data_IF_541862643329
#
_entry.id   IF_541862643329
#
_cell.length_a   1.000
_cell.length_b   1.000
_cell.length_c   1.000
_cell.angle_alpha   90.00
_cell.angle_beta   90.00
_cell.angle_gamma   90.00
#
_symmetry.space_group_name_H-M   'P 1'
#
loop_
_entity.id
_entity.type
_entity.pdbx_description
1 polymer ?
#
# COMPACT_ATOMS: atom_id res chain seq x y z
N UNK A 1 -17.69 -10.06 -6.30
CA UNK A 1 -16.48 -10.35 -4.92
C UNK A 1 -15.80 -9.33 -4.62
N UNK A 2 -14.93 -9.41 -3.16
CA UNK A 2 -14.49 -8.26 -3.00
C UNK A 2 -13.14 -8.73 -2.68
N UNK A 3 -11.95 -8.37 -2.92
CA UNK A 3 -10.83 -8.97 -2.94
C UNK A 3 -9.58 -8.25 -2.28
N UNK A 4 -9.22 -8.67 -1.19
CA UNK A 4 -8.38 -7.75 0.23
C UNK A 4 -6.99 -8.39 0.24
N UNK A 5 -6.56 -7.17 -0.46
CA UNK A 5 -4.70 -7.29 -0.54
C UNK A 5 -4.41 -6.66 0.33
N UNK A 6 -3.08 -6.64 0.40
CA UNK A 6 -1.95 -5.57 1.02
C UNK A 6 -0.80 -6.49 2.51
N UNK A 7 -0.36 -5.59 2.90
CA UNK A 7 1.52 -6.08 3.47
C UNK A 7 0.35 -7.27 4.57
N UNK A 8 1.42 -8.10 5.10
CA UNK A 8 1.34 -8.99 6.10
C UNK A 8 1.37 -8.56 7.38
N UNK A 9 0.64 -8.70 8.28
CA UNK A 9 0.22 -8.26 9.75
C UNK A 9 -0.88 -6.51 9.82
N UNK A 10 -1.21 -6.53 8.37
CA UNK A 10 -2.24 -5.12 8.45
C UNK A 10 -3.97 -5.18 8.70
N UNK A 11 -4.16 -6.56 9.28
CA UNK A 11 -4.99 -6.71 9.84
C UNK A 11 -6.02 -7.66 8.94
N UNK A 12 -6.02 -7.46 7.52
CA UNK A 12 -6.86 -8.15 7.00
C UNK A 12 -7.68 -9.30 7.90
N UNK A 13 -7.12 -10.60 7.46
CA UNK A 13 -7.80 -11.58 8.37
C UNK A 13 -8.93 -11.16 9.99
N UNK A 14 -8.53 -10.29 10.44
CA UNK A 14 -9.14 -9.82 11.58
C UNK A 14 -10.35 -8.76 10.85
N UNK A 15 -10.57 -8.00 10.02
CA UNK A 15 -11.33 -6.93 9.48
C UNK A 15 -12.34 -8.11 8.69
N UNK A 16 -11.75 -9.19 7.88
CA UNK A 16 -12.69 -9.85 7.09
C UNK A 16 -13.33 -10.98 8.20
N UNK A 17 -13.27 -11.22 8.71
CA UNK A 17 -13.72 -12.47 9.88
C UNK A 17 -14.83 -11.24 10.65
N UNK A 18 -14.24 -10.02 11.23
CA UNK A 18 -15.35 -9.47 12.01
C UNK A 18 -16.38 -9.30 11.46
N UNK A 19 -16.52 -9.02 9.67
CA UNK A 19 -17.41 -8.60 8.87
C UNK A 19 -18.11 -10.42 8.08
N UNK A 20 -17.69 -11.47 8.47
CA UNK A 20 -18.43 -12.40 7.91
C UNK A 20 -19.16 -12.69 8.74
N UNK A 21 -20.52 -13.78 7.73
CA UNK A 21 -21.47 -14.81 8.78
C UNK A 21 -20.54 -16.56 8.58
N UNK A 22 -19.84 -16.52 7.14
CA UNK A 22 -19.37 -17.76 7.90
C UNK A 22 -17.46 -17.29 7.04
N UNK A 23 -16.76 -18.18 7.76
CA UNK A 23 -15.22 -17.77 7.82
C UNK A 23 -14.67 -19.09 7.60
N UNK A 24 -13.98 -19.26 6.05
CA UNK A 24 -13.29 -20.57 6.17
C UNK A 24 -11.56 -20.27 5.84
N UNK A 25 -10.92 -20.31 6.28
CA UNK A 25 -9.37 -20.50 6.27
C UNK A 25 -8.87 -21.59 5.52
N UNK A 26 -7.92 -21.11 4.96
CA UNK A 26 -7.61 -22.84 3.64
C UNK A 26 -6.46 -23.35 4.83
N UNK A 27 -5.93 -22.46 5.35
CA UNK A 27 -4.93 -22.56 6.57
C UNK A 27 -5.72 -23.73 7.55
N UNK A 28 -7.04 -23.87 7.86
CA UNK A 28 -7.99 -24.79 8.88
C UNK A 28 -7.76 -26.36 8.30
N UNK A 29 -7.73 -27.46 8.70
CA UNK A 29 -7.99 -28.28 8.08
C UNK A 29 -8.98 -28.83 7.96
N UNK A 30 -10.53 -28.51 8.65
CA UNK A 30 -11.77 -28.70 8.89
C UNK A 30 -12.30 -27.77 7.61
N UNK A 31 -12.04 -26.53 7.82
CA UNK A 31 -12.33 -25.67 6.95
C UNK A 31 -11.59 -25.75 5.22
N UNK A 32 -10.59 -26.35 4.73
CA UNK A 32 -9.95 -26.88 4.29
C UNK A 32 -10.55 -28.40 3.31
N UNK A 33 -10.89 -28.88 3.96
CA UNK A 33 -11.98 -30.31 3.83
C UNK A 33 -13.36 -29.63 2.91
N UNK A 34 -13.97 -28.41 3.71
CA UNK A 34 -15.56 -28.42 3.22
C UNK A 34 -14.79 -27.57 1.71
N UNK A 35 -13.60 -26.57 1.91
CA UNK A 35 -13.71 -26.05 0.33
C UNK A 35 -13.19 -26.67 -0.63
N UNK A 36 -12.59 -28.11 -0.23
CA UNK A 36 -12.12 -29.18 -1.31
C UNK A 36 -13.04 -30.04 -1.78
N UNK A 37 -14.56 -30.22 -1.14
CA UNK A 37 -16.05 -30.72 -1.24
C UNK A 37 -16.51 -30.28 -2.39
N UNK A 38 -15.75 -28.34 -2.73
CA UNK A 38 -16.84 -28.05 -3.89
C UNK A 38 -17.56 -26.91 -3.43
N UNK A 39 -18.14 -26.39 -4.47
CA UNK A 39 -19.02 -24.89 -4.13
C UNK A 39 -20.28 -25.58 -3.43
N UNK A 40 -20.75 -26.96 -3.89
CA UNK A 40 -21.76 -27.47 -2.84
C UNK A 40 -21.76 -27.42 -1.51
N UNK A 41 -20.93 -28.02 -1.19
CA UNK A 41 -20.35 -28.62 0.28
C UNK A 41 -20.05 -27.19 0.84
N UNK A 42 -19.42 -26.08 0.10
CA UNK A 42 -19.24 -24.71 0.83
C UNK A 42 -21.19 -24.20 1.46
N UNK A 43 -21.82 -24.63 0.14
CA UNK A 43 -22.88 -23.90 -0.17
C UNK A 43 -23.98 -24.34 1.39
N UNK A 44 -23.92 -25.72 1.39
CA UNK A 44 -24.51 -26.38 2.36
C UNK A 44 -23.74 -26.35 3.96
N UNK A 45 -22.41 -26.06 4.06
CA UNK A 45 -22.02 -25.43 5.55
C UNK A 45 -22.83 -24.36 5.58
N UNK A 46 -23.07 -23.16 4.62
CA UNK A 46 -23.22 -21.93 4.80
C UNK A 46 -24.62 -22.02 5.02
N UNK A 47 -25.51 -22.61 4.96
CA UNK A 47 -26.91 -22.43 4.89
C UNK A 47 -27.02 -21.75 3.51
N UNK A 48 -26.81 -21.75 2.53
CA UNK A 48 -27.64 -21.24 1.26
C UNK A 48 -28.93 -21.72 0.77
N UNK A 49 -29.46 -22.75 1.60
CA UNK A 49 -30.52 -23.55 1.40
C UNK A 49 -31.87 -23.44 2.32
N UNK A 50 -31.71 -22.15 3.14
CA UNK A 50 -32.46 -21.68 4.10
C UNK A 50 -32.66 -20.51 3.53
N UNK A 51 -34.12 -19.56 3.56
CA UNK A 51 -34.95 -18.56 3.20
C UNK A 51 -34.06 -17.69 4.24
N UNK A 52 -33.48 -16.39 3.68
CA UNK A 52 -33.25 -15.24 4.42
C UNK A 52 -33.34 -14.32 3.82
N UNK A 53 -33.40 -12.85 4.69
CA UNK A 53 -33.86 -11.79 4.21
C UNK A 53 -32.48 -10.93 3.32
N UNK A 54 -31.48 -11.30 3.72
CA UNK A 54 -30.26 -10.44 3.54
C UNK A 54 -29.15 -11.46 2.56
N UNK A 55 -28.11 -11.33 1.38
CA UNK A 55 -26.82 -12.71 1.17
C UNK A 55 -26.19 -12.74 2.31
N UNK A 56 -25.74 -14.23 2.45
CA UNK A 56 -24.46 -14.52 3.40
C UNK A 56 -23.00 -13.73 2.82
N UNK A 57 -22.70 -13.35 3.97
CA UNK A 57 -21.12 -12.63 3.81
C UNK A 57 -19.98 -14.21 4.23
N UNK A 58 -19.42 -14.12 3.00
CA UNK A 58 -18.47 -15.76 2.84
C UNK A 58 -17.42 -15.13 2.66
N UNK A 59 -16.42 -15.06 3.79
CA UNK A 59 -15.14 -15.28 3.63
C UNK A 59 -14.26 -15.78 3.29
N UNK A 60 -13.08 -15.94 2.25
CA UNK A 60 -12.26 -17.13 1.81
C UNK A 60 -10.80 -16.33 2.08
N UNK A 61 -9.84 -16.81 3.34
CA UNK A 61 -9.04 -16.84 3.92
C UNK A 61 -7.81 -17.89 3.05
N UNK A 62 -7.00 -16.71 2.56
CA UNK A 62 -5.52 -17.97 2.18
C UNK A 62 -5.78 -18.77 1.10
N UNK A 63 -6.96 -18.45 0.29
CA UNK A 63 -7.63 -19.38 -0.40
C UNK A 63 -6.31 -19.28 -1.93
N UNK A 64 -5.96 -18.36 -2.04
CA UNK A 64 -4.69 -18.31 -3.07
C UNK A 64 -3.38 -19.28 -2.66
N UNK A 65 -3.37 -20.12 -1.77
CA UNK A 65 -2.90 -21.66 -1.78
C UNK A 65 -3.43 -22.89 -2.35
N UNK A 66 -4.61 -22.91 -2.65
CA UNK A 66 -5.73 -23.54 -3.84
C UNK A 66 -5.10 -23.46 -4.82
N UNK A 67 -4.63 -24.46 -5.58
CA UNK A 67 -4.07 -24.32 -6.87
C UNK A 67 -5.17 -24.31 -7.88
N UNK A 68 -6.43 -24.92 -7.52
CA UNK A 68 -7.76 -24.64 -8.53
C UNK A 68 -8.38 -23.42 -7.96
N UNK A 69 -8.16 -22.50 -7.26
CA UNK A 69 -8.80 -21.30 -6.82
C UNK A 69 -9.93 -20.86 -7.41
N UNK A 70 -9.27 -20.43 -8.99
CA UNK A 70 -10.41 -19.43 -9.54
C UNK A 70 -11.29 -20.06 -10.11
N UNK A 71 -10.71 -21.15 -10.34
CA UNK A 71 -12.16 -22.18 -11.01
C UNK A 71 -13.05 -22.61 -9.77
N UNK A 72 -12.95 -22.65 -8.51
CA UNK A 72 -13.43 -22.98 -7.56
C UNK A 72 -14.68 -21.93 -7.31
N UNK A 73 -14.13 -20.29 -7.35
CA UNK A 73 -14.41 -18.89 -6.87
C UNK A 73 -15.05 -18.94 -8.13
N UNK A 74 -15.10 -18.82 -9.23
CA UNK A 74 -16.13 -18.61 -10.27
C UNK A 74 -17.27 -19.73 -10.17
N UNK A 75 -17.00 -20.78 -9.97
CA UNK A 75 -17.85 -21.94 -10.24
C UNK A 75 -19.05 -21.47 -8.63
N UNK A 76 -18.33 -21.17 -7.86
CA UNK A 76 -19.09 -20.84 -6.65
C UNK A 76 -20.02 -19.37 -6.95
N UNK A 77 -19.07 -18.39 -7.43
CA UNK A 77 -19.99 -17.35 -7.52
C UNK A 77 -21.08 -17.71 -8.39
N UNK A 78 -20.89 -18.06 -9.51
CA UNK A 78 -21.88 -17.97 -10.89
C UNK A 78 -22.73 -18.95 -10.44
N UNK A 79 -22.87 -19.82 -9.56
CA UNK A 79 -24.28 -20.60 -8.85
C UNK A 79 -25.17 -19.63 -7.66
N UNK A 80 -23.85 -18.86 -7.03
CA UNK A 80 -24.85 -18.76 -5.81
C UNK A 80 -24.64 -16.98 -5.78
N UNK A 81 -24.36 -16.44 -6.43
CA UNK A 81 -24.25 -15.08 -6.47
C UNK A 81 -25.40 -14.18 -6.08
N UNK A 82 -26.25 -14.38 -6.24
CA UNK A 82 -27.99 -13.88 -5.38
C UNK A 82 -27.99 -13.78 -4.06
N UNK A 83 -27.29 -15.23 -3.39
CA UNK A 83 -27.22 -15.35 -2.02
C UNK A 83 -26.44 -15.16 -1.40
N UNK A 84 -24.93 -14.86 -1.89
CA UNK A 84 -23.72 -14.42 -0.98
C UNK A 84 -23.09 -13.20 -1.57
N UNK A 85 -22.23 -13.19 -0.20
CA UNK A 85 -21.09 -11.73 -0.35
C UNK A 85 -19.93 -12.08 -0.02
N UNK A 86 -19.30 -12.38 -1.19
CA UNK A 86 -17.69 -13.12 -1.08
C UNK A 86 -16.96 -12.41 -0.96
N UNK A 87 -15.73 -12.41 0.35
CA UNK A 87 -14.67 -11.87 0.12
C UNK A 87 -12.88 -12.58 0.17
N UNK A 88 -12.66 -12.37 -0.68
CA UNK A 88 -11.28 -13.36 -0.39
C UNK A 88 -9.81 -12.60 -0.09
N UNK A 89 -9.46 -12.78 0.77
CA UNK A 89 -8.20 -12.33 1.45
C UNK A 89 -6.87 -13.50 1.22
N UNK A 90 -5.64 -12.69 0.88
CA UNK A 90 -5.03 -13.02 0.58
C UNK A 90 -3.61 -12.13 0.61
N UNK A 91 -2.22 -13.25 0.68
CA UNK A 91 -0.99 -12.12 0.74
C UNK A 91 -0.75 -11.80 -0.57
N UNK A 92 0.09 -11.01 -1.13
CA UNK A 92 0.62 -10.77 -1.95
C UNK A 92 0.39 -11.39 -2.94
N UNK A 93 0.12 -12.17 -3.35
CA UNK A 93 -0.20 -13.21 -4.14
C UNK A 93 -0.96 -12.97 -5.24
N UNK A 94 -2.46 -12.59 -4.39
CA UNK A 94 -3.62 -11.86 -5.05
C UNK A 94 -3.30 -11.18 -6.82
N UNK A 95 -2.55 -10.24 -6.46
CA UNK A 95 -2.24 -8.88 -7.28
C UNK A 95 -1.04 -9.70 -8.48
N UNK A 96 -0.29 -10.53 -7.96
CA UNK A 96 0.63 -11.40 -8.90
C UNK A 96 -0.03 -12.16 -9.86
N UNK A 97 -1.12 -12.88 -9.75
CA UNK A 97 -1.93 -13.99 -10.17
C UNK A 97 -2.65 -13.05 -11.51
N UNK A 98 -2.48 -11.69 -11.74
CA UNK A 98 -2.88 -11.21 -13.07
C UNK A 98 -2.52 -11.90 -14.34
N UNK A 99 -1.18 -12.96 -14.13
CA UNK A 99 -0.97 -13.42 -15.20
C UNK A 99 -1.54 -14.87 -15.27
N UNK A 100 -2.41 -15.02 -15.93
CA UNK A 100 -2.78 -16.55 -15.87
C UNK A 100 -4.40 -17.05 -16.10
N UNK A 101 -5.11 -16.38 -17.39
CA UNK A 101 -6.47 -17.01 -17.18
C UNK A 101 -7.40 -16.34 -16.87
N UNK A 102 -8.58 -15.96 -17.77
CA UNK A 102 -9.74 -14.98 -17.83
C UNK A 102 -10.48 -15.27 -16.70
N UNK A 103 -11.05 -16.57 -15.91
CA UNK A 103 -11.62 -17.01 -15.24
C UNK A 103 -12.58 -16.12 -14.72
N UNK A 104 -11.91 -14.90 -13.67
CA UNK A 104 -12.58 -14.20 -12.82
C UNK A 104 -12.46 -12.67 -13.55
N UNK A 105 -12.65 -12.47 -14.62
CA UNK A 105 -12.67 -11.18 -15.27
C UNK A 105 -13.97 -10.54 -14.69
N UNK A 106 -14.18 -9.53 -14.16
CA UNK A 106 -15.47 -8.73 -14.07
C UNK A 106 -16.30 -9.56 -13.23
N UNK A 107 -15.50 -10.09 -11.80
CA UNK A 107 -16.26 -10.96 -10.79
C UNK A 107 -15.95 -10.10 -9.21
N UNK A 108 -14.87 -9.83 -9.41
CA UNK A 108 -14.61 -9.36 -7.90
C UNK A 108 -14.05 -7.43 -8.82
N UNK A 109 -13.99 -6.76 -7.51
CA UNK A 109 -13.14 -5.70 -7.30
C UNK A 109 -11.78 -5.93 -6.26
N UNK A 110 -10.75 -5.20 -6.21
CA UNK A 110 -10.00 -5.15 -5.98
C UNK A 110 -9.42 -4.18 -4.62
N UNK A 111 -9.67 -4.71 -3.35
CA UNK A 111 -9.47 -3.50 -2.31
C UNK A 111 -7.95 -3.52 -1.62
N UNK A 112 -7.22 -2.63 -1.60
CA UNK A 112 -5.87 -2.47 -1.07
C UNK A 112 -5.75 -2.30 0.52
N UNK A 113 -5.68 -2.81 1.15
CA UNK A 113 -5.35 -2.55 2.66
C UNK A 113 -4.20 -2.04 3.06
N UNK A 114 -4.02 -0.67 3.50
CA UNK A 114 -2.75 -0.56 4.10
C UNK A 114 -2.26 -0.30 5.72
N UNK A 115 -1.43 -0.56 6.14
CA UNK A 115 -0.84 0.45 7.19
C UNK A 115 -1.91 1.49 7.86
N UNK A 116 -2.15 1.67 8.86
CA UNK A 116 -2.89 3.11 9.76
C UNK A 116 -2.17 4.22 8.93
N UNK A 117 -2.94 5.17 8.73
CA UNK A 117 -2.77 6.87 8.59
C UNK A 117 -3.71 7.53 9.25
N UNK A 118 -2.43 8.81 9.53
CA UNK A 118 -3.23 10.35 10.12
C UNK A 118 -4.81 10.10 9.66
N UNK A 119 -5.10 10.01 8.52
CA UNK A 119 -6.53 10.21 8.04
C UNK A 119 -7.38 8.88 8.69
N UNK A 120 -7.21 7.73 8.79
CA UNK A 120 -8.10 6.68 9.34
C UNK A 120 -8.46 6.80 10.76
N UNK A 121 -6.93 7.25 11.61
CA UNK A 121 -6.70 7.62 12.85
C UNK A 121 -8.13 8.67 13.44
N UNK A 122 -7.78 9.94 12.49
CA UNK A 122 -9.27 10.93 13.11
C UNK A 122 -10.37 10.34 12.07
N UNK A 123 -10.35 9.32 11.47
CA UNK A 123 -12.02 9.17 10.81
C UNK A 123 -12.00 7.91 10.21
N UNK A 124 -12.38 7.07 10.81
CA UNK A 124 -12.57 5.31 10.24
C UNK A 124 -13.79 5.40 8.84
N UNK A 125 -14.36 6.05 8.69
CA UNK A 125 -15.83 6.31 7.77
C UNK A 125 -14.91 6.20 6.27
N UNK A 126 -15.59 5.78 5.49
CA UNK A 126 -15.18 5.84 4.25
C UNK A 126 -16.16 7.04 3.73
N UNK A 127 -15.33 7.60 3.07
CA UNK A 127 -15.67 8.77 2.51
C UNK A 127 -15.46 8.64 1.06
N UNK A 128 -16.72 10.08 0.07
CA UNK A 128 -16.49 9.50 -1.75
C UNK A 128 -16.05 10.81 -1.92
N UNK A 129 -15.61 11.91 -0.90
CA UNK A 129 -15.25 13.35 -0.95
C UNK A 129 -13.34 13.02 -1.31
N UNK A 130 -12.50 13.71 -2.34
CA UNK A 130 -11.47 13.68 -2.39
C UNK A 130 -10.45 13.91 -1.33
N UNK A 131 -11.22 14.59 -0.49
CA UNK A 131 -10.68 15.20 0.66
C UNK A 131 -11.39 15.65 1.68
N UNK A 132 -11.16 15.56 2.63
CA UNK A 132 -11.98 15.95 4.04
C UNK A 132 -11.47 17.14 4.59
N UNK A 133 -12.63 17.77 5.27
CA UNK A 133 -12.40 19.13 6.26
C UNK A 133 -10.98 18.23 7.19
N UNK A 134 -10.41 19.62 7.65
CA UNK A 134 -8.93 18.79 8.58
C UNK A 134 -9.21 18.69 9.91
N UNK A 135 -8.94 17.38 10.39
CA UNK A 135 -9.49 16.84 11.41
C UNK A 135 -8.08 16.76 12.89
N UNK A 136 -8.13 16.99 13.83
CA UNK A 136 -6.86 17.31 14.96
C UNK A 136 -7.08 15.62 15.42
N UNK A 137 -5.28 14.79 14.60
CA UNK A 137 -4.90 13.83 15.81
C UNK A 137 -4.46 14.22 17.13
N UNK A 138 -4.98 13.46 17.82
CA UNK A 138 -3.84 13.93 19.23
C UNK A 138 -2.23 13.52 19.17
N UNK A 139 -2.10 14.30 20.15
CA UNK A 139 -0.43 14.34 19.90
C UNK A 139 0.26 12.89 20.20
N UNK A 140 -0.34 12.40 21.01
CA UNK A 140 0.21 10.89 21.49
C UNK A 140 0.03 9.82 20.16
N UNK A 141 -1.16 9.67 19.63
CA UNK A 141 -1.48 9.14 18.38
C UNK A 141 -1.08 9.40 16.88
N UNK A 142 -0.07 11.23 16.84
CA UNK A 142 0.60 11.44 15.70
C UNK A 142 1.96 10.88 16.42
N UNK A 143 2.94 10.89 17.69
CA UNK A 143 3.61 10.45 18.08
C UNK A 143 3.86 9.25 17.93
N UNK A 144 3.02 8.27 18.12
CA UNK A 144 2.71 6.63 17.84
C UNK A 144 3.23 5.93 16.90
N UNK A 145 2.30 6.75 16.18
CA UNK A 145 2.48 6.59 14.27
C UNK A 145 3.39 6.75 14.30
N UNK A 146 4.12 7.52 14.42
CA UNK A 146 5.57 8.40 13.55
C UNK A 146 6.88 7.54 14.10
N UNK A 147 6.58 7.13 15.95
CA UNK A 147 7.59 6.11 16.32
C UNK A 147 7.42 4.75 15.69
N UNK A 148 6.14 4.06 15.98
CA UNK A 148 5.91 3.07 15.83
C UNK A 148 5.60 2.22 14.33
N UNK A 149 5.37 3.17 13.59
CA UNK A 149 4.98 2.69 12.17
C UNK A 149 3.42 2.55 12.26
N UNK A 150 2.51 2.28 11.11
CA UNK A 150 0.87 2.22 10.98
C UNK A 150 0.81 0.63 11.08
N UNK A 151 1.84 -0.25 11.31
CA UNK A 151 1.27 -1.27 11.45
C UNK A 151 0.45 -1.65 13.01
N UNK A 152 -0.89 -2.60 13.24
CA UNK A 152 -1.42 -2.72 13.66
C UNK A 152 -1.30 -2.89 15.41
N UNK A 153 0.02 -3.79 15.41
CA UNK A 153 0.45 -4.12 16.14
C UNK A 153 2.01 -3.57 16.93
N UNK A 154 2.60 -3.20 16.40
CA UNK A 154 3.27 -1.85 16.68
C UNK A 154 3.06 -1.38 17.40
N UNK A 155 1.47 -0.62 16.75
CA UNK A 155 1.05 0.85 16.94
C UNK A 155 0.37 0.78 18.09
N UNK A 156 -0.37 -0.67 18.54
CA UNK A 156 -1.26 -0.72 19.69
C UNK A 156 -0.21 -0.85 20.90
N UNK A 157 0.99 -1.88 21.20
CA UNK A 157 1.92 -2.25 22.02
C UNK A 157 2.43 -1.00 22.36
N UNK A 158 2.47 0.23 21.46
CA UNK A 158 3.78 1.42 22.02
C UNK A 158 4.73 1.19 22.76
N UNK A 159 5.44 0.23 22.60
CA UNK A 159 6.89 -0.43 22.63
C UNK A 159 8.02 -0.29 22.09
N UNK A 160 9.30 0.57 22.03
CA UNK A 160 9.92 0.67 21.52
C UNK A 160 10.93 -0.84 21.38
N UNK A 161 11.22 -1.77 22.30
CA UNK A 161 11.95 -2.85 22.49
C UNK A 161 10.54 -4.01 21.71
N UNK A 162 9.10 -3.61 22.12
CA UNK A 162 8.60 -4.43 21.08
C UNK A 162 8.36 -4.47 19.33
N UNK A 163 8.21 -3.12 18.71
CA UNK A 163 8.73 -2.43 17.84
C UNK A 163 9.99 -3.30 16.86
N UNK A 164 11.04 -3.47 17.81
CA UNK A 164 12.45 -3.41 17.05
C UNK A 164 12.07 -5.44 16.67
N UNK A 165 11.61 -5.56 18.04
CA UNK A 165 11.82 -7.19 17.96
C UNK A 165 10.34 -7.67 16.87
N UNK A 166 9.87 -7.05 16.61
CA UNK A 166 8.28 -7.22 15.92
C UNK A 166 9.00 -7.23 14.42
N UNK A 167 10.14 -5.39 13.83
CA UNK A 167 10.24 -5.33 12.60
C UNK A 167 11.12 -6.39 12.32
N UNK A 168 12.33 -7.12 13.45
CA UNK A 168 13.25 -8.44 12.95
C UNK A 168 12.55 -8.95 12.33
N UNK A 169 11.47 -10.18 13.34
CA UNK A 169 10.90 -11.34 12.59
C UNK A 169 9.96 -11.22 11.63
N UNK A 170 9.22 -10.13 11.37
CA UNK A 170 8.73 -9.77 10.17
C UNK A 170 9.61 -9.83 8.95
N UNK A 171 10.81 -9.08 8.83
CA UNK A 171 11.74 -9.43 7.94
C UNK A 171 12.34 -10.57 7.53
N UNK A 172 12.88 -11.15 8.57
CA UNK A 172 13.13 -12.45 8.82
C UNK A 172 12.40 -13.31 8.04
N UNK A 173 10.48 -13.67 8.61
CA UNK A 173 9.92 -14.11 7.75
C UNK A 173 9.77 -13.61 6.60
N UNK A 174 9.55 -12.79 6.39
CA UNK A 174 9.50 -12.37 4.85
C UNK A 174 10.28 -12.77 3.68
N UNK A 175 11.26 -12.41 4.15
CA UNK A 175 13.03 -12.76 3.38
C UNK A 175 12.91 -14.07 3.40
N UNK A 176 13.09 -15.00 4.38
CA UNK A 176 13.31 -16.24 4.33
C UNK A 176 12.10 -16.97 4.45
N UNK A 177 11.59 -16.88 5.04
CA UNK A 177 10.28 -18.09 4.23
C UNK A 177 9.06 -17.99 3.31
N UNK A 178 8.63 -16.70 3.32
CA UNK A 178 7.42 -16.21 2.49
C UNK A 178 8.47 -16.57 1.11
N UNK A 179 9.35 -15.48 0.69
CA UNK A 179 9.57 -15.38 -0.76
C UNK A 179 10.52 -17.11 -0.58
N UNK A 180 11.02 -17.51 -0.07
CA UNK A 180 11.71 -18.60 -0.64
C UNK A 180 10.47 -19.91 -0.74
N UNK A 181 9.38 -19.93 -0.07
CA UNK A 181 8.69 -20.84 -0.25
C UNK A 181 7.35 -20.86 -1.71
N UNK A 182 7.22 -19.26 -1.99
CA UNK A 182 6.67 -19.09 -2.72
C UNK A 182 7.33 -18.44 -4.39
N UNK A 183 8.52 -18.06 -4.71
CA UNK A 183 9.33 -17.86 -5.58
C UNK A 183 11.02 -19.09 -5.45
N UNK A 184 11.31 -19.26 -6.98
CA UNK A 184 11.86 -19.63 -7.12
C UNK A 184 13.61 -19.00 -6.90
N UNK A 185 13.65 -18.29 -6.11
CA UNK A 185 14.96 -17.44 -5.64
C UNK A 185 16.00 -18.22 -4.71
N UNK A 186 16.93 -19.04 -5.45
CA UNK A 186 17.68 -19.90 -4.70
C UNK A 186 18.80 -19.01 -3.74
N UNK A 187 19.03 -17.70 -4.25
CA UNK A 187 20.28 -17.08 -3.90
C UNK A 187 19.63 -16.22 -2.46
N UNK A 188 18.95 -16.76 -1.06
CA UNK A 188 18.01 -15.84 -0.55
C UNK A 188 18.99 -14.74 0.34
N UNK A 189 20.45 -15.41 0.29
CA UNK A 189 21.46 -14.51 1.06
C UNK A 189 21.90 -13.49 0.48
N UNK A 190 21.86 -12.98 -0.88
CA UNK A 190 22.58 -12.25 -1.51
C UNK A 190 20.90 -11.47 -1.64
N UNK A 191 19.55 -11.94 -1.56
CA UNK A 191 18.23 -11.16 -1.85
C UNK A 191 18.35 -10.72 -0.29
N UNK A 192 18.47 -11.41 0.95
CA UNK A 192 18.39 -10.81 2.00
C UNK A 192 19.36 -9.38 2.22
N UNK A 193 20.58 -9.55 1.77
CA UNK A 193 21.37 -8.28 1.83
C UNK A 193 20.90 -7.12 0.52
N UNK A 194 20.41 -7.36 -0.72
CA UNK A 194 19.63 -6.55 -1.17
C UNK A 194 18.42 -5.83 -0.39
N UNK A 195 17.80 -6.48 -0.04
CA UNK A 195 16.36 -5.76 0.58
C UNK A 195 17.11 -5.17 1.53
N UNK A 196 18.40 -5.09 2.92
CA UNK A 196 18.98 -4.37 3.76
C UNK A 196 19.65 -3.14 2.54
N UNK A 197 20.34 -3.57 2.09
CA UNK A 197 20.38 -1.78 1.21
C UNK A 197 19.33 -1.14 0.32
N UNK A 198 18.46 -1.95 -0.11
CA UNK A 198 16.79 -1.05 -0.31
C UNK A 198 16.81 -0.29 1.06
N UNK A 199 16.64 -0.94 2.23
CA UNK A 199 16.02 -0.60 3.67
C UNK A 199 16.95 0.34 3.87
N UNK A 200 18.36 0.90 3.68
CA UNK A 200 18.96 2.02 4.36
C UNK A 200 18.97 3.11 2.89
N UNK A 201 18.57 2.96 1.70
CA UNK A 201 18.10 3.55 0.83
C UNK A 201 16.43 4.42 0.60
N UNK A 202 15.55 4.19 1.52
CA UNK A 202 14.38 4.78 1.35
C UNK A 202 14.15 6.18 0.84
N UNK A 203 13.67 6.08 0.03
CA UNK A 203 13.29 7.73 -0.64
C UNK A 203 14.70 8.28 -1.69
N UNK A 204 15.67 7.33 -1.92
CA UNK A 204 16.73 7.24 -2.39
C UNK A 204 16.33 6.58 -4.32
N UNK A 205 16.83 7.45 -5.24
CA UNK A 205 16.84 6.74 -6.50
C UNK A 205 17.68 5.30 -6.61
N UNK A 206 16.62 4.40 -7.12
CA UNK A 206 17.05 3.22 -7.33
C UNK A 206 17.77 3.02 -8.76
N UNK A 207 19.01 2.93 -8.70
CA UNK A 207 20.25 2.20 -9.84
C UNK A 207 20.38 0.80 -9.98
N UNK A 208 19.65 0.30 -10.58
CA UNK A 208 19.71 -1.16 -10.68
C UNK A 208 21.29 -1.74 -10.97
N UNK A 209 22.15 -0.94 -12.06
CA UNK A 209 23.58 -1.43 -12.38
C UNK A 209 23.86 -1.65 -10.87
N UNK A 210 24.28 -0.01 -10.17
CA UNK A 210 24.71 -0.35 -8.69
C UNK A 210 25.09 -1.26 -8.06
N UNK A 211 23.41 -1.61 -7.99
CA UNK A 211 22.95 -2.60 -6.89
C UNK A 211 23.39 -4.08 -7.07
N UNK A 212 23.31 -4.35 -8.42
CA UNK A 212 23.63 -5.54 -9.08
C UNK A 212 25.14 -5.82 -8.99
N UNK A 213 26.44 -5.02 -9.37
CA UNK A 213 27.65 -4.37 -8.59
C UNK A 213 28.18 -4.92 -7.53
N UNK A 214 27.23 -4.58 -6.38
CA UNK A 214 27.10 -4.63 -4.98
C UNK A 214 27.07 -5.62 -4.47
N UNK A 215 25.82 -6.45 -5.20
CA UNK A 215 25.53 -8.31 -5.12
C UNK A 215 25.92 -8.67 -5.51
N UNK A 216 26.67 -8.63 -6.39
CA UNK A 216 27.49 -9.57 -7.18
C UNK A 216 26.35 -10.35 -7.88
N UNK A 217 25.25 -9.85 -8.24
CA UNK A 217 24.21 -10.58 -9.50
C UNK A 217 24.06 -9.77 -10.84
N UNK A 218 23.18 -10.12 -11.82
CA UNK A 218 22.77 -9.59 -12.89
C UNK A 218 21.70 -8.29 -12.78
N UNK A 219 21.82 -7.15 -13.14
CA UNK A 219 20.91 -6.41 -13.39
C UNK A 219 19.47 -6.79 -13.75
N UNK A 220 19.31 -7.89 -14.42
CA UNK A 220 18.09 -8.45 -14.71
C UNK A 220 17.37 -9.35 -13.39
N UNK A 221 18.14 -9.88 -12.58
CA UNK A 221 18.30 -10.76 -11.60
C UNK A 221 17.70 -9.19 -10.24
N UNK A 222 18.13 -8.14 -9.98
CA UNK A 222 17.70 -7.45 -9.15
C UNK A 222 16.22 -6.41 -9.68
N UNK A 223 16.22 -6.42 -11.06
CA UNK A 223 14.80 -6.02 -11.43
C UNK A 223 13.95 -6.74 -11.20
N UNK A 224 13.78 -8.32 -11.45
CA UNK A 224 13.21 -9.27 -10.46
C UNK A 224 12.64 -9.60 -9.26
N UNK A 225 14.01 -9.43 -8.38
CA UNK A 225 13.97 -9.07 -7.02
C UNK A 225 13.83 -8.16 -6.53
N UNK A 226 13.33 -6.82 -6.95
CA UNK A 226 12.95 -5.41 -6.60
C UNK A 226 11.21 -6.03 -6.76
N UNK A 227 11.08 -6.26 -8.24
CA UNK A 227 9.37 -6.57 -8.57
C UNK A 227 8.84 -7.78 -7.27
N UNK A 228 9.67 -8.55 -6.90
CA UNK A 228 9.62 -9.54 -6.08
C UNK A 228 9.58 -8.57 -4.26
N UNK A 229 10.02 -7.89 -4.05
CA UNK A 229 9.73 -7.05 -3.35
C UNK A 229 8.61 -5.78 -2.86
N UNK A 230 8.61 -5.76 -3.96
CA UNK A 230 7.18 -4.56 -4.26
C UNK A 230 5.97 -5.62 -4.08
N UNK A 231 6.03 -6.86 -4.84
CA UNK A 231 4.94 -7.88 -4.69
C UNK A 231 4.27 -8.21 -3.25
N UNK A 232 5.33 -8.51 -2.21
CA UNK A 232 5.47 -8.75 -1.22
C UNK A 232 5.36 -7.30 0.06
N UNK A 233 5.00 -6.79 -0.61
CA UNK A 233 4.69 -4.85 0.00
C UNK A 233 5.76 -4.90 0.90
N UNK A 234 6.61 -5.42 0.69
CA UNK A 234 8.34 -4.77 1.73
C UNK A 234 8.27 -3.08 1.32
N UNK A 235 8.70 -3.06 0.15
CA UNK A 235 8.41 -1.65 -0.45
C UNK A 235 7.70 -1.26 -1.76
N UNK A 236 7.84 0.40 -2.23
CA UNK A 236 7.08 0.16 -3.33
C UNK A 236 8.40 1.25 -4.02
N UNK A 237 7.77 1.25 -5.74
CA UNK A 237 8.35 2.34 -6.58
C UNK A 237 7.65 3.34 -6.64
N UNK A 238 8.37 4.73 -6.55
CA UNK A 238 7.68 5.75 -7.54
C UNK A 238 8.59 6.61 -8.18
N UNK A 239 8.12 6.27 -9.59
CA UNK A 239 8.23 6.65 -11.19
C UNK A 239 8.77 8.04 -11.42
N UNK A 240 9.41 8.53 -12.21
CA UNK A 240 9.28 9.89 -12.32
C UNK A 240 8.08 9.84 -13.32
N UNK A 241 7.61 11.28 -12.89
CA UNK A 241 6.78 11.96 -14.06
C UNK A 241 7.59 12.35 -15.55
N UNK A 242 6.70 12.58 -16.19
CA UNK A 242 7.10 13.27 -17.41
C UNK A 242 5.56 13.20 -18.73
N UNK A 243 5.74 14.45 -19.43
CA UNK A 243 4.39 14.30 -20.74
C UNK A 243 4.76 13.23 -21.37
N UNK A 244 5.65 12.47 -21.72
CA UNK A 244 6.16 11.72 -22.14
C UNK A 244 6.20 9.93 -21.34
N UNK A 245 5.05 9.60 -21.51
CA UNK A 245 5.38 8.26 -20.84
C UNK A 245 6.43 7.71 -20.97
N UNK A 246 7.05 7.22 -22.81
CA UNK A 246 8.26 6.34 -22.84
C UNK A 246 9.35 6.90 -22.35
N UNK A 247 9.87 8.29 -22.05
CA UNK A 247 10.78 8.78 -21.22
C UNK A 247 10.62 8.80 -19.78
N UNK A 248 9.52 8.58 -19.11
CA UNK A 248 9.02 8.16 -17.76
C UNK A 248 9.78 6.79 -17.71
N UNK A 249 9.00 6.00 -18.01
CA UNK A 249 9.69 4.53 -18.13
C UNK A 249 11.48 4.07 -18.02
N UNK A 250 12.02 4.71 -18.90
CA UNK A 250 13.71 4.83 -19.00
C UNK A 250 14.32 5.38 -17.88
N UNK A 251 14.12 6.27 -17.22
CA UNK A 251 14.75 6.51 -16.03
C UNK A 251 14.25 6.18 -14.59
N UNK A 252 15.16 6.27 -13.88
CA UNK A 252 15.42 5.72 -12.25
C UNK A 252 14.47 5.79 -11.73
N UNK A 253 13.54 5.11 -11.19
CA UNK A 253 12.71 4.96 -9.64
C UNK A 253 13.03 5.84 -8.55
N UNK A 254 12.42 6.22 -7.87
CA UNK A 254 12.68 6.19 -6.13
C UNK A 254 12.04 4.99 -5.66
N UNK A 255 12.70 4.93 -4.53
CA UNK A 255 12.57 3.30 -3.46
C UNK A 255 12.11 3.71 -2.21
N UNK A 256 11.04 3.19 -1.68
CA UNK A 256 10.33 3.32 -0.28
C UNK A 256 10.06 2.21 0.29
N UNK A 257 10.03 2.14 1.06
CA UNK A 257 9.83 1.30 2.29
C UNK A 257 8.07 1.50 2.66
N UNK A 258 7.49 0.45 2.84
CA UNK A 258 6.29 0.73 3.46
C UNK A 258 5.92 0.67 5.11
N UNK A 259 7.05 0.49 5.71
CA UNK A 259 7.51 1.02 6.86
C UNK A 259 8.39 1.64 7.48
N UNK A 260 7.60 3.05 7.63
CA UNK A 260 8.73 3.98 8.34
C UNK A 260 9.25 4.34 9.72
N UNK A 261 8.73 3.20 10.05
CA UNK A 261 9.44 3.39 12.05
C UNK A 261 10.73 2.77 11.56
N UNK A 262 11.51 1.82 11.20
CA UNK A 262 13.06 1.44 10.91
C UNK A 262 13.89 2.58 10.27
N UNK A 263 13.29 3.51 10.09
CA UNK A 263 14.44 4.34 9.57
C UNK A 263 14.91 5.45 10.43
N UNK A 264 16.89 5.92 10.53
CA UNK A 264 17.22 6.11 11.48
C UNK A 264 17.26 7.45 11.32
N UNK A 265 17.34 7.92 10.25
CA UNK A 265 17.63 9.60 9.13
C UNK A 265 16.01 9.79 9.52
N UNK A 266 16.15 11.20 10.28
CA UNK A 266 14.63 12.09 10.66
C UNK A 266 14.17 11.93 9.08
N UNK A 267 14.85 12.03 8.21
CA UNK A 267 14.60 13.14 6.78
C UNK A 267 14.16 12.23 5.73
N UNK A 268 14.82 10.65 5.74
CA UNK A 268 14.43 9.81 4.51
C UNK A 268 12.88 9.48 5.34
N UNK A 269 12.51 9.14 6.96
CA UNK A 269 11.97 8.54 7.48
C UNK A 269 10.12 9.65 7.11
N UNK A 270 11.02 10.87 7.02
CA UNK A 270 9.69 11.75 6.55
C UNK A 270 9.42 11.83 5.50
N UNK A 271 9.99 11.36 4.35
CA UNK A 271 9.55 11.18 2.76
C UNK A 271 8.83 10.21 2.67
N UNK A 272 9.47 8.97 3.44
CA UNK A 272 8.90 7.76 3.43
C UNK A 272 7.64 7.44 4.07
N UNK A 273 7.34 8.48 5.28
CA UNK A 273 6.14 8.35 5.89
C UNK A 273 5.06 9.08 4.88
N UNK A 274 5.33 10.33 4.26
CA UNK A 274 4.77 11.17 3.27
C UNK A 274 4.46 9.97 2.27
N UNK A 275 5.61 9.26 1.92
CA UNK A 275 5.23 8.55 0.50
C UNK A 275 4.18 7.13 0.56
N UNK A 276 4.33 6.67 2.20
CA UNK A 276 3.14 5.62 2.45
C UNK A 276 1.78 6.00 2.57
N UNK A 277 1.87 7.50 3.04
CA UNK A 277 0.21 7.97 3.07
C UNK A 277 -0.46 8.22 1.64
N UNK A 278 0.24 9.26 0.77
CA UNK A 278 -0.07 9.30 -0.35
C UNK A 278 -0.11 8.40 -1.29
N UNK A 279 0.34 7.27 -1.02
CA UNK A 279 0.47 6.11 -2.12
C UNK A 279 -0.89 5.20 -1.45
N UNK A 280 -1.17 5.19 -0.13
CA UNK A 280 -2.58 4.88 0.17
C UNK A 280 -4.02 5.67 -0.06
N UNK A 281 -3.43 7.37 -0.49
CA UNK A 281 -4.79 7.95 -0.71
C UNK A 281 -4.63 7.48 -2.18
N UNK A 282 -3.88 7.54 -3.15
CA UNK A 282 -3.94 7.05 -4.73
C UNK A 282 -4.38 6.07 -4.77
N UNK A 283 -4.33 5.23 -4.03
CA UNK A 283 -4.40 3.55 -4.00
C UNK A 283 -6.45 3.67 -3.71
N UNK A 284 -6.51 3.79 -2.63
CA UNK A 284 -7.87 4.40 -2.19
C UNK A 284 -8.39 4.93 -2.95
N UNK A 285 -8.20 5.75 -3.18
CA UNK A 285 -9.58 7.04 -4.59
C UNK A 285 -9.72 6.25 -5.91
N UNK A 286 -8.77 5.11 -6.15
CA UNK A 286 -8.42 4.34 -7.04
C UNK A 286 -9.63 3.17 -6.95
N UNK A 287 -9.21 2.33 -5.72
CA UNK A 287 -10.11 1.46 -5.63
C UNK A 287 -11.68 1.32 -5.12
N UNK A 288 -11.61 3.08 -4.52
CA UNK A 288 -13.25 3.36 -4.75
C UNK A 288 -13.96 4.18 -5.66
N UNK A 289 -13.38 4.07 -6.82
CA UNK A 289 -14.00 4.36 -8.40
C UNK A 289 -14.13 6.01 -8.30
N UNK A 290 -13.18 6.97 -7.53
CA UNK A 290 -13.14 8.36 -7.96
C UNK A 290 -12.38 8.85 -9.20
N UNK A 291 -11.50 7.96 -9.53
CA UNK A 291 -10.88 8.43 -10.53
C UNK A 291 -9.63 7.44 -10.55
N UNK A 292 -8.42 7.52 -11.71
CA UNK A 292 -7.62 6.98 -12.06
C UNK A 292 -6.50 7.94 -11.22
N UNK A 293 -5.76 7.64 -9.83
CA UNK A 293 -4.81 7.87 -9.62
C UNK A 293 -3.15 7.48 -9.57
N UNK A 294 -1.70 7.73 -9.44
CA UNK A 294 -1.09 7.23 -9.27
C UNK A 294 0.12 8.51 -8.91
N UNK A 295 0.95 7.98 -8.09
CA UNK A 295 1.90 8.72 -7.19
C UNK A 295 3.56 8.70 -8.10
N UNK A 296 3.61 9.55 -8.37
CA UNK A 296 4.84 10.24 -9.13
C UNK A 296 5.79 11.38 -8.17
N UNK A 297 6.99 11.35 -8.96
CA UNK A 297 8.09 12.50 -8.68
C UNK A 297 8.44 12.98 -9.95
N UNK A 298 8.88 14.51 -9.70
CA UNK A 298 9.73 15.20 -10.58
C UNK A 298 10.75 15.46 -10.41
N UNK A 299 11.87 15.27 -11.57
CA UNK A 299 13.20 15.99 -11.32
C UNK A 299 13.66 16.36 -12.89
N UNK A 300 14.02 17.40 -13.50
CA UNK A 300 14.62 17.88 -14.46
C UNK A 300 16.14 17.50 -14.38
N UNK A 301 16.38 18.54 -15.90
CA UNK A 301 18.10 17.61 -16.28
C UNK A 301 18.99 18.49 -14.89
N UNK A 302 18.31 19.74 -14.69
CA UNK A 302 19.06 21.10 -13.80
C UNK A 302 18.89 20.19 -12.68
N UNK A 303 18.62 18.94 -12.45
CA UNK A 303 18.59 18.37 -10.52
C UNK A 303 17.53 18.85 -10.05
N UNK A 304 16.41 19.68 -10.38
CA UNK A 304 16.13 20.53 -9.12
C UNK A 304 15.07 19.29 -9.51
N UNK A 305 14.06 19.37 -7.68
CA UNK A 305 13.27 17.88 -7.74
C UNK A 305 11.99 18.59 -6.76
N UNK A 306 10.72 17.98 -7.30
CA UNK A 306 9.80 17.66 -6.28
C UNK A 306 9.40 16.39 -5.99
N UNK A 307 9.52 16.32 -4.95
CA UNK A 307 9.47 14.55 -4.26
C UNK A 307 8.59 14.28 -5.04
N UNK A 308 7.02 13.96 -4.08
CA UNK A 308 5.94 13.71 -5.20
C UNK A 308 5.20 14.65 -6.05
N UNK A 309 4.54 13.60 -6.71
CA UNK A 309 3.21 14.77 -7.93
C UNK A 309 2.11 13.26 -7.81
N UNK A 310 1.05 13.44 -7.21
CA UNK A 310 -0.25 13.10 -7.11
C UNK A 310 -0.96 13.70 -8.82
N UNK A 311 -1.06 12.39 -9.56
CA UNK A 311 -1.74 12.39 -10.65
C UNK A 311 -3.27 11.78 -10.60
N UNK A 312 -3.70 13.09 -11.62
CA UNK A 312 -5.36 12.62 -11.44
C UNK A 312 -5.62 12.04 -12.51
N UNK A 313 -6.35 11.13 -13.29
CA UNK A 313 -6.78 11.09 -14.46
C UNK A 313 -5.50 11.54 -15.99
N UNK A 314 -4.65 11.14 -15.37
CA UNK A 314 -3.41 11.27 -16.07
C UNK A 314 -2.44 12.81 -16.26
N UNK A 315 -3.21 13.46 -15.54
CA UNK A 315 -2.82 15.34 -15.48
C UNK A 315 -2.25 15.22 -14.08
N UNK A 316 -1.00 15.81 -14.02
CA UNK A 316 -0.85 16.82 -12.71
C UNK A 316 -2.00 17.09 -11.57
N UNK A 317 -2.29 16.76 -10.17
CA UNK A 317 -3.77 17.18 -9.51
C UNK A 317 -2.56 18.43 -8.34
N UNK A 318 -1.33 17.76 -7.83
CA UNK A 318 -0.75 18.37 -6.59
C UNK A 318 -0.03 18.09 -6.31
N UNK A 319 1.61 19.31 -5.95
CA UNK A 319 2.86 18.53 -6.02
C UNK A 319 3.16 18.64 -4.64
N UNK A 320 3.86 17.81 -4.03
CA UNK A 320 4.88 17.94 -2.74
C UNK A 320 5.97 17.72 -2.48
N UNK A 321 6.18 19.00 -1.47
CA UNK A 321 7.66 18.77 -1.06
C UNK A 321 7.80 18.53 0.81
N UNK A 322 8.42 17.49 0.86
CA UNK A 322 8.62 17.31 2.18
C UNK A 322 9.93 17.97 2.90
N UNK A 323 9.32 18.63 3.70
CA UNK A 323 10.47 18.94 5.17
C UNK A 323 10.58 18.28 6.31
N UNK A 324 11.71 17.73 7.02
CA UNK A 324 11.18 17.03 8.60
C UNK A 324 11.30 19.03 9.25
N UNK A 325 12.02 19.27 9.55
CA UNK A 325 11.77 20.38 9.97
C UNK A 325 11.22 21.48 9.49
N UNK A 326 11.22 23.44 10.35
CA UNK A 326 10.48 24.58 9.50
C UNK A 326 12.12 24.94 8.49
N UNK A 327 11.63 25.31 7.03
CA UNK A 327 12.48 25.86 6.15
C UNK A 327 11.60 26.70 5.28
N UNK A 328 12.13 27.65 4.63
CA UNK A 328 11.06 28.56 3.76
C UNK A 328 10.63 27.76 2.84
N UNK A 329 9.48 28.95 1.86
CA UNK A 329 9.25 27.57 1.02
C UNK A 329 10.18 27.53 -0.56
N UNK A 330 10.30 25.74 -1.13
CA UNK A 330 11.04 25.54 -1.92
C UNK A 330 10.77 26.56 -3.21
N UNK A 331 11.56 26.94 -4.03
CA UNK A 331 11.08 27.29 -4.89
C UNK A 331 10.88 26.36 -6.19
N UNK A 332 11.52 25.49 -5.77
CA UNK A 332 10.98 24.03 -7.00
C UNK A 332 9.49 24.50 -7.01
N UNK A 333 8.76 24.01 -6.12
CA UNK A 333 7.63 23.86 -6.04
C UNK A 333 6.65 25.34 -6.81
N UNK A 334 7.13 26.49 -6.93
CA UNK A 334 6.49 27.15 -7.91
C UNK A 334 6.74 26.98 -9.25
N UNK A 335 8.31 26.63 -9.58
CA UNK A 335 8.77 26.74 -10.71
C UNK A 335 8.14 25.35 -11.48
N UNK A 336 7.65 24.08 -11.33
CA UNK A 336 6.84 23.10 -11.13
C UNK A 336 5.72 22.57 -11.19
N UNK A 337 5.18 23.63 -10.36
CA UNK A 337 3.77 23.74 -10.56
C UNK A 337 3.30 24.95 -12.09
N UNK A 338 3.90 25.67 -12.10
CA UNK A 338 3.59 26.38 -13.25
C UNK A 338 4.11 25.21 -14.68
N UNK A 339 5.22 24.69 -14.51
CA UNK A 339 5.39 23.89 -16.05
C UNK A 339 4.62 22.31 -15.94
N UNK A 340 3.99 21.70 -14.82
CA UNK A 340 2.46 20.91 -15.02
C UNK A 340 1.15 21.08 -14.92
N UNK A 341 1.14 22.72 -14.80
CA UNK A 341 -0.48 22.96 -14.25
C UNK A 341 -1.12 22.24 -13.24
N UNK A 342 -0.22 21.92 -12.42
CA UNK A 342 -0.91 21.24 -11.07
C UNK A 342 -1.40 22.39 -10.30
N UNK A 343 -2.73 22.04 -9.72
CA UNK A 343 -3.87 22.58 -9.13
C UNK A 343 -3.27 23.20 -7.56
N UNK A 344 -2.63 22.90 -6.99
CA UNK A 344 -1.96 22.95 -5.90
C UNK A 344 -0.23 22.22 -5.56
N UNK A 345 0.49 22.91 -4.86
CA UNK A 345 1.20 22.62 -4.72
C UNK A 345 1.70 23.08 -3.06
N UNK A 346 2.05 21.72 -2.43
CA UNK A 346 2.50 21.83 -0.62
C UNK A 346 3.60 21.68 -0.30
N UNK A 347 4.61 22.47 0.72
CA UNK A 347 5.64 21.75 1.02
C UNK A 347 5.11 21.70 3.02
N UNK A 348 5.55 20.00 3.06
CA UNK A 348 4.52 19.50 3.85
C UNK A 348 6.11 19.84 5.33
N UNK A 349 5.58 20.20 6.44
CA UNK A 349 6.13 20.20 7.41
C UNK A 349 6.08 19.31 8.50
N UNK A 350 6.62 18.61 9.07
CA UNK A 350 6.45 17.31 10.15
C UNK A 350 6.19 17.99 11.03
N UNK A 351 7.20 19.25 11.79
CA UNK A 351 6.94 19.61 12.87
C UNK A 351 6.35 20.74 13.11
N UNK A 352 5.57 21.15 11.97
CA UNK A 352 4.76 22.55 12.33
C UNK A 352 3.25 21.66 13.28
N UNK A 353 3.03 22.63 13.96
CA UNK A 353 1.62 22.37 14.67
C UNK A 353 -0.10 22.03 14.00
N UNK A 354 -0.82 21.10 14.24
CA UNK A 354 -1.85 21.61 13.90
C UNK A 354 -2.41 22.63 12.96
N UNK A 355 -3.11 23.22 12.27
CA UNK A 355 -4.09 24.03 11.42
C UNK A 355 -5.31 23.65 11.27
N UNK A 356 -6.22 24.47 11.85
CA UNK A 356 -8.09 23.35 11.46
C UNK A 356 -8.37 24.62 10.25
N UNK A 357 -6.94 24.45 9.00
CA UNK A 357 -7.69 24.70 8.00
C UNK A 357 -7.89 23.80 6.78
N UNK A 358 -8.16 24.30 5.23
CA UNK A 358 -8.48 23.28 4.78
C UNK A 358 -7.18 23.81 3.21
N UNK A 359 -6.31 22.67 3.66
CA UNK A 359 -5.08 22.72 2.54
C UNK A 359 -5.52 22.79 0.90
N UNK A 360 -6.74 22.24 0.73
CA UNK A 360 -6.82 21.97 -0.83
C UNK A 360 -7.51 23.40 -1.36
N UNK A 361 -8.11 24.47 -0.33
CA UNK A 361 -8.49 25.57 -0.82
C UNK A 361 -6.82 26.49 -0.94
N UNK A 362 -5.99 26.39 -1.47
CA UNK A 362 -5.00 27.23 -1.78
C UNK A 362 -4.05 26.47 -2.91
N UNK A 363 -4.15 27.54 -3.82
CA UNK A 363 -3.91 27.22 -5.25
C UNK A 363 -2.45 27.48 -5.33
N UNK A 364 -1.72 28.57 -4.82
CA UNK A 364 -0.15 28.82 -5.13
C UNK A 364 0.34 28.09 -4.07
N UNK A 365 2.04 27.77 -4.02
CA UNK A 365 2.57 27.03 -3.43
C UNK A 365 2.39 27.31 -1.49
N UNK A 366 2.29 26.45 -0.82
CA UNK A 366 2.28 27.26 0.35
C UNK A 366 2.82 25.93 1.54
N UNK A 367 3.35 26.32 2.76
CA UNK A 367 3.80 25.16 3.89
C UNK A 367 2.54 25.11 4.49
N UNK A 368 2.71 23.65 4.83
CA UNK A 368 1.37 22.94 5.25
C UNK A 368 2.01 22.07 6.26
N UNK A 369 1.34 22.17 7.61
CA UNK A 369 1.51 20.70 8.84
C UNK A 369 1.07 19.31 8.10
N UNK A 370 2.17 18.79 8.64
CA UNK A 370 1.54 17.13 8.21
C UNK A 370 0.32 16.89 8.63
N UNK A 371 0.38 17.11 10.16
CA UNK A 371 -0.80 16.28 10.77
C UNK A 371 -2.31 17.00 10.26
N UNK A 372 -1.96 18.60 9.79
CA UNK A 372 -3.27 19.07 8.90
C UNK A 372 -3.33 18.20 7.26
N UNK A 373 -2.55 18.38 6.56
CA UNK A 373 -2.82 17.81 5.28
C UNK A 373 -3.27 16.38 5.41
N UNK A 374 -2.69 15.48 5.98
CA UNK A 374 -2.41 13.64 6.40
C UNK A 374 -3.97 13.56 6.57
N UNK A 375 -4.05 14.47 7.68
CA UNK A 375 -5.98 14.16 7.98
C UNK A 375 -6.76 14.83 6.80
N UNK A 376 -6.91 15.26 5.67
CA UNK A 376 -7.56 15.36 4.92
C UNK A 376 -7.77 14.72 3.53
N UNK A 377 -6.78 13.22 3.64
CA UNK A 377 -6.86 12.37 2.61
C UNK A 377 -7.41 10.99 3.23
N UNK A 378 -7.69 10.04 2.53
CA UNK A 378 -8.57 8.91 3.13
C UNK A 378 -7.63 7.80 3.16
#
# INVERSE_FOLDING_TARGET
MAFVTGPRQVGKTTLCRDLSDVYLDWDNEDHREIILGGPAAVAAHAGLDTLRNRPIRIVFDELHKYKRWKQFLKGFFDTYEAKVRIMVTGSSRLDVYRKGGDSLMGRYFLYRMHPFTVAELCRPEVSEALYRDPMRLDDAGWQVLWEHGGHPEPFIKRSPRFSLRWRELRRHQLLREDIRDMTGIQDLDQFAIMARLLAEQSGGQLIYSTLAKQIRVSENTVRSWVATLCAFHYGFLVRPWFKNVAKALRKEPKWFLRDWSGIGDPGQRAETFCACHLLKAVEGWTDLGLGVFDLRYIRDTQKREVDFVVIRDGNPWFLVEVKHGQSALSPHLAYFQNETNAQHAFQISMQADYVGANCFEHTAPIVVPAKTFFSQLV
#
